data_IF_094673417556
#
_entry.id   IF_094673417556
#
_cell.length_a   1.000
_cell.length_b   1.000
_cell.length_c   1.000
_cell.angle_alpha   90.00
_cell.angle_beta   90.00
_cell.angle_gamma   90.00
#
_symmetry.space_group_name_H-M   'P 1'
#
loop_
_entity.id
_entity.type
_entity.pdbx_description
1 polymer ?
#
# COMPACT_ATOMS: atom_id res chain seq x y z
N UNK A 1 6.63 15.10 0.43
CA UNK A 1 6.74 14.02 1.90
C UNK A 1 6.09 13.35 1.99
N UNK A 2 4.68 12.91 1.30
CA UNK A 2 3.90 11.58 1.45
C UNK A 2 4.79 10.76 0.94
N UNK A 3 5.39 10.47 -0.29
CA UNK A 3 6.02 9.31 -0.91
C UNK A 3 7.20 8.84 -0.16
N UNK A 4 8.05 9.94 0.65
CA UNK A 4 8.95 9.59 1.64
C UNK A 4 9.08 8.49 2.43
N UNK A 5 8.14 8.35 2.81
CA UNK A 5 7.07 7.21 3.78
C UNK A 5 6.30 6.36 3.44
N UNK A 6 6.05 5.93 2.38
CA UNK A 6 5.08 4.65 1.57
C UNK A 6 5.73 3.47 1.72
N UNK A 7 6.66 3.09 2.31
CA UNK A 7 7.50 1.58 2.79
C UNK A 7 8.33 1.73 1.20
N UNK A 8 8.50 1.98 0.16
CA UNK A 8 9.06 1.30 -0.69
C UNK A 8 10.74 1.99 -0.80
N UNK A 9 11.05 2.89 -0.24
CA UNK A 9 12.22 3.37 0.38
C UNK A 9 12.85 3.23 1.68
N UNK A 10 12.37 2.68 2.55
CA UNK A 10 12.37 2.65 3.51
C UNK A 10 11.70 2.24 4.52
N UNK A 11 11.60 0.50 4.58
CA UNK A 11 10.98 -0.43 5.32
C UNK A 11 10.63 -0.17 6.80
N UNK A 12 9.78 -0.65 7.48
CA UNK A 12 8.72 -0.02 8.52
C UNK A 12 9.97 -0.55 9.79
N UNK A 13 10.86 -1.06 9.64
CA UNK A 13 11.50 -1.68 10.78
C UNK A 13 13.07 -1.00 10.89
N UNK A 14 13.14 0.38 9.84
CA UNK A 14 14.05 0.92 9.35
C UNK A 14 13.92 2.15 10.41
N UNK A 15 12.86 2.47 10.85
CA UNK A 15 12.73 3.87 10.86
C UNK A 15 12.64 4.17 12.43
N UNK A 16 13.18 5.29 12.89
CA UNK A 16 13.00 5.53 14.86
C UNK A 16 11.20 5.60 14.70
N UNK A 17 10.89 5.93 16.12
CA UNK A 17 9.78 5.24 16.11
C UNK A 17 8.56 6.24 16.07
N UNK A 18 9.17 7.75 16.08
CA UNK A 18 8.14 8.72 16.15
C UNK A 18 7.49 8.25 14.37
N UNK A 19 8.01 8.43 13.18
CA UNK A 19 7.93 8.06 12.14
C UNK A 19 6.96 6.76 11.66
N UNK A 20 7.08 5.69 12.53
CA UNK A 20 5.77 4.72 12.55
C UNK A 20 4.26 5.40 12.66
N UNK A 21 4.28 6.25 13.20
CA UNK A 21 3.23 7.29 13.41
C UNK A 21 2.31 7.76 12.21
N UNK A 22 3.75 8.52 11.71
CA UNK A 22 3.38 8.99 10.08
C UNK A 22 3.22 7.73 8.95
N UNK A 23 3.69 7.52 8.91
CA UNK A 23 3.79 5.41 8.24
C UNK A 23 2.15 5.03 8.22
N UNK A 24 1.27 5.09 9.94
CA UNK A 24 0.29 4.77 9.25
C UNK A 24 -0.95 4.92 9.36
N UNK A 25 -0.78 6.38 9.39
CA UNK A 25 -1.44 7.66 8.66
C UNK A 25 -1.41 8.22 7.69
N UNK A 26 -0.90 8.06 7.14
CA UNK A 26 -0.89 8.31 5.44
C UNK A 26 -1.48 7.06 4.71
N UNK A 27 -2.33 7.78 3.99
CA UNK A 27 -3.35 6.97 2.97
C UNK A 27 -2.36 6.17 1.76
N UNK A 28 -1.40 6.68 1.24
CA UNK A 28 -0.35 5.95 0.45
C UNK A 28 -0.05 4.72 0.86
N UNK A 29 0.36 4.38 1.47
CA UNK A 29 1.02 2.99 2.35
C UNK A 29 0.42 2.02 1.79
N UNK A 30 -1.11 2.07 2.30
CA UNK A 30 -2.04 1.39 2.26
C UNK A 30 -2.68 1.32 0.62
N UNK A 31 -2.34 2.20 0.13
CA UNK A 31 -2.43 2.17 -1.99
C UNK A 31 -1.39 1.34 -2.18
N UNK A 32 0.00 1.56 -1.91
CA UNK A 32 0.94 0.78 -2.72
C UNK A 32 0.60 -0.84 -2.05
N UNK A 33 0.72 -0.78 -0.72
CA UNK A 33 0.67 -1.99 -0.11
C UNK A 33 -0.89 -2.90 -1.23
N UNK A 34 -1.74 -2.61 -1.19
CA UNK A 34 -3.19 -2.86 -2.28
C UNK A 34 -3.06 -2.74 -3.92
N UNK A 35 -1.88 -2.22 -4.60
CA UNK A 35 -2.37 -2.28 -5.98
C UNK A 35 -0.95 -3.07 -5.95
N UNK A 36 0.52 -2.83 -5.39
CA UNK A 36 1.39 -3.99 -5.30
C UNK A 36 0.72 -5.52 -5.04
N UNK A 37 0.09 -5.67 -4.09
CA UNK A 37 -0.39 -6.65 -3.08
C UNK A 37 -1.53 -7.83 -4.72
N UNK A 38 -1.71 -6.25 -5.16
CA UNK A 38 -2.99 -7.18 -5.88
C UNK A 38 -2.69 -7.71 -7.60
N UNK A 39 -1.57 -6.39 -8.14
CA UNK A 39 -0.78 -6.88 -9.17
C UNK A 39 0.31 -8.12 -9.86
N UNK A 40 0.80 -7.83 -8.57
CA UNK A 40 2.03 -8.65 -8.54
C UNK A 40 1.99 -10.29 -7.38
N UNK A 41 0.55 -10.33 -6.36
CA UNK A 41 0.41 -11.49 -5.93
C UNK A 41 0.23 -12.53 -6.86
N UNK A 42 0.92 -13.97 -6.20
CA UNK A 42 0.42 -15.11 -6.22
C UNK A 42 0.62 -15.35 -8.28
N UNK A 43 2.07 -14.44 -8.44
CA UNK A 43 2.19 -14.78 -10.32
C UNK A 43 3.43 -15.33 -9.98
N UNK A 44 3.67 -16.45 -11.11
CA UNK A 44 4.57 -17.26 -11.02
C UNK A 44 5.79 -16.45 -11.67
N UNK A 45 6.84 -16.56 -11.54
CA UNK A 45 8.08 -16.09 -11.97
C UNK A 45 9.00 -16.91 -13.06
N UNK A 46 9.66 -16.47 -13.73
CA UNK A 46 10.15 -16.74 -14.71
C UNK A 46 12.05 -17.02 -14.66
N UNK A 47 12.35 -17.96 -14.34
CA UNK A 47 14.20 -18.53 -14.28
C UNK A 47 14.85 -18.09 -15.76
N UNK A 48 15.83 -17.66 -15.36
CA UNK A 48 17.15 -17.53 -16.02
C UNK A 48 17.72 -18.13 -16.34
N UNK A 49 18.66 -18.78 -17.21
CA UNK A 49 19.49 -19.87 -17.41
C UNK A 49 20.88 -19.23 -17.24
N UNK A 50 21.18 -17.73 -17.42
CA UNK A 50 22.23 -16.66 -16.94
C UNK A 50 22.66 -16.99 -15.83
N UNK A 51 21.37 -17.10 -14.80
CA UNK A 51 21.54 -16.30 -13.46
C UNK A 51 22.86 -16.94 -12.78
N UNK A 52 23.56 -16.46 -11.73
CA UNK A 52 24.65 -16.90 -11.35
C UNK A 52 24.41 -17.28 -9.73
N UNK A 53 23.04 -16.65 -9.36
CA UNK A 53 22.84 -16.52 -7.59
C UNK A 53 20.99 -16.89 -7.47
N UNK A 54 20.63 -18.19 -6.78
CA UNK A 54 19.34 -18.09 -7.36
C UNK A 54 19.08 -20.05 -6.57
N UNK A 55 17.88 -20.36 -6.42
CA UNK A 55 17.55 -21.33 -6.25
C UNK A 55 17.45 -22.27 -7.89
N UNK A 56 17.91 -23.49 -8.07
CA UNK A 56 17.87 -24.14 -8.92
C UNK A 56 15.92 -24.83 -9.36
N UNK A 57 15.44 -24.31 -10.52
CA UNK A 57 14.29 -24.65 -10.79
C UNK A 57 14.00 -25.91 -10.94
N UNK A 58 14.87 -26.96 -11.59
CA UNK A 58 15.09 -28.56 -11.67
C UNK A 58 16.30 -28.82 -11.41
N UNK A 59 16.29 -29.12 -10.24
CA UNK A 59 18.19 -30.34 -10.16
C UNK A 59 18.34 -31.47 -10.75
N UNK A 60 17.82 -31.62 -12.06
CA UNK A 60 18.25 -32.71 -12.62
C UNK A 60 17.99 -32.27 -14.55
N UNK A 61 18.08 -31.16 -14.66
CA UNK A 61 18.17 -30.41 -15.77
C UNK A 61 19.57 -30.32 -16.59
N UNK A 62 19.58 -30.28 -17.74
CA UNK A 62 21.12 -30.59 -18.15
C UNK A 62 21.42 -29.18 -18.58
N UNK A 63 20.09 -28.07 -18.52
CA UNK A 63 20.66 -27.34 -18.67
C UNK A 63 19.86 -25.92 -17.15
N UNK A 64 20.67 -25.76 -16.63
CA UNK A 64 20.97 -25.14 -15.09
C UNK A 64 19.46 -23.65 -15.47
N UNK A 65 18.25 -23.60 -15.23
CA UNK A 65 17.62 -22.33 -14.63
C UNK A 65 17.63 -21.84 -13.59
N UNK A 66 18.09 -20.81 -13.10
CA UNK A 66 18.23 -20.71 -11.86
C UNK A 66 16.99 -19.22 -11.38
N UNK A 67 16.55 -19.04 -10.23
CA UNK A 67 15.34 -18.43 -10.02
C UNK A 67 15.61 -17.71 -8.52
N UNK A 68 15.66 -16.37 -8.89
CA UNK A 68 15.90 -16.19 -7.79
C UNK A 68 14.65 -15.90 -6.25
N UNK A 69 13.39 -16.00 -6.74
CA UNK A 69 12.40 -16.14 -5.80
C UNK A 69 11.25 -17.41 -6.66
N UNK A 70 10.77 -17.87 -6.09
CA UNK A 70 9.75 -18.92 -6.45
C UNK A 70 8.44 -18.14 -6.61
N UNK A 71 7.91 -17.25 -5.61
CA UNK A 71 7.03 -16.64 -5.82
C UNK A 71 6.94 -15.30 -5.76
N UNK A 72 6.09 -14.66 -6.33
CA UNK A 72 6.10 -13.28 -5.97
C UNK A 72 5.42 -12.75 -4.98
N UNK A 73 4.87 -13.52 -4.30
CA UNK A 73 4.88 -13.64 -2.55
C UNK A 73 5.93 -13.45 -2.00
N UNK A 74 6.91 -14.13 -2.70
CA UNK A 74 8.24 -13.98 -1.75
C UNK A 74 9.09 -11.98 -1.43
N UNK A 75 8.83 -11.61 -2.87
CA UNK A 75 9.36 -10.77 -3.77
C UNK A 75 8.34 -9.72 -2.38
N UNK A 76 6.85 -9.95 -2.64
CA UNK A 76 5.95 -9.31 -1.93
C UNK A 76 6.50 -9.37 -0.16
N UNK A 77 7.08 -10.14 0.32
CA UNK A 77 7.11 -10.30 1.49
C UNK A 77 9.04 -9.28 2.03
N UNK A 78 9.31 -9.18 1.03
CA UNK A 78 10.70 -8.23 0.74
C UNK A 78 10.53 -6.81 1.17
N UNK A 79 9.24 -6.16 0.55
CA UNK A 79 8.68 -5.25 0.57
C UNK A 79 7.71 -4.91 1.91
N UNK A 80 7.81 -5.80 2.33
CA UNK A 80 6.68 -5.60 4.05
C UNK A 80 5.30 -5.57 3.16
N UNK A 81 4.95 -6.29 1.98
CA UNK A 81 3.73 -5.60 1.54
C UNK A 81 2.98 -7.41 1.70
N UNK A 82 2.12 -7.77 2.60
CA UNK A 82 0.95 -9.20 2.77
C UNK A 82 0.17 -9.21 1.59
N UNK A 83 0.15 -10.28 0.73
CA UNK A 83 -0.67 -9.98 -0.19
C UNK A 83 -2.48 -11.11 0.61
N UNK A 84 -2.16 -11.45 1.83
CA UNK A 84 -3.17 -12.49 2.95
C UNK A 84 -4.43 -10.61 3.30
N UNK A 85 -3.60 -9.20 3.28
CA UNK A 85 -4.04 -8.41 3.64
C UNK A 85 -4.67 -7.16 2.97
N UNK A 86 -4.47 -7.67 1.21
CA UNK A 86 -4.69 -6.59 0.44
C UNK A 86 -6.22 -5.81 0.54
N UNK A 87 -7.15 -6.83 0.50
CA UNK A 87 -8.95 -6.71 1.30
C UNK A 87 -8.99 -5.62 2.08
N UNK A 88 -8.50 -6.05 3.35
CA UNK A 88 -8.46 -4.88 4.54
C UNK A 88 -7.63 -3.41 4.22
N UNK A 89 -6.86 -3.38 3.39
CA UNK A 89 -5.91 -2.44 3.23
C UNK A 89 -6.95 -1.43 2.21
N UNK A 90 -7.29 -2.33 1.23
CA UNK A 90 -8.38 -1.35 0.45
C UNK A 90 -8.95 -0.85 0.83
N UNK A 91 -9.69 -1.48 2.30
CA UNK A 91 -11.02 -0.92 2.86
C UNK A 91 -10.92 0.24 3.59
N UNK A 92 -9.23 0.07 4.24
CA UNK A 92 -9.23 1.11 5.44
C UNK A 92 -8.87 3.02 4.44
N UNK A 93 -8.77 2.28 2.70
CA UNK A 93 -8.10 3.97 2.36
C UNK A 93 -9.64 4.30 1.52
N UNK A 94 -10.73 3.18 1.53
CA UNK A 94 -11.76 3.69 1.10
C UNK A 94 -12.66 4.62 2.46
N UNK A 95 -12.53 4.16 3.12
CA UNK A 95 -12.77 4.97 4.31
C UNK A 95 -12.19 6.12 4.93
N UNK A 96 -11.16 5.80 4.20
CA UNK A 96 -10.75 7.12 5.01
C UNK A 96 -10.64 8.46 3.37
N UNK A 97 -10.85 7.95 2.06
CA UNK A 97 -11.32 9.32 0.95
C UNK A 97 -12.99 9.59 1.25
N UNK A 98 -13.68 8.55 1.66
CA UNK A 98 -15.11 8.55 2.34
C UNK A 98 -15.33 9.68 3.38
N UNK A 99 -14.60 9.37 4.05
CA UNK A 99 -14.71 10.57 5.64
C UNK A 99 -14.04 11.55 4.97
N UNK A 100 -13.18 12.15 4.10
CA UNK A 100 -12.56 13.45 3.51
C UNK A 100 -13.25 13.80 2.47
N UNK A 101 -14.15 13.07 1.61
CA UNK A 101 -15.12 13.81 1.00
C UNK A 101 -16.39 14.15 1.64
N UNK A 102 -16.95 13.20 2.66
CA UNK A 102 -18.06 14.01 3.78
C UNK A 102 -18.07 15.08 4.73
N UNK A 103 -16.49 14.87 5.35
CA UNK A 103 -15.78 16.51 5.68
C UNK A 103 -16.06 17.73 4.60
N UNK A 104 -15.79 17.42 3.93
CA UNK A 104 -15.48 18.70 2.60
C UNK A 104 -16.91 19.10 2.41
N UNK A 105 -17.87 18.06 2.37
CA UNK A 105 -18.86 18.29 1.61
C UNK A 105 -20.02 18.98 3.04
N UNK A 106 -19.58 18.51 4.49
CA UNK A 106 -20.10 19.19 5.15
C UNK A 106 -19.63 20.48 5.62
N UNK A 107 -18.11 21.04 5.55
CA UNK A 107 -17.84 22.21 5.65
C UNK A 107 -18.62 23.66 4.24
N UNK A 108 -18.27 22.34 2.84
CA UNK A 108 -18.77 23.50 2.22
C UNK A 108 -20.41 23.89 2.25
N UNK A 109 -21.06 23.18 2.93
CA UNK A 109 -22.63 23.21 3.37
C UNK A 109 -22.54 23.93 4.39
N UNK A 110 -21.46 23.94 5.74
CA UNK A 110 -21.67 24.88 6.70
C UNK A 110 -21.35 25.96 5.86
N UNK A 111 -20.14 26.37 5.36
CA UNK A 111 -19.63 27.78 4.76
C UNK A 111 -20.67 28.55 4.18
N UNK A 112 -21.49 27.86 3.20
CA UNK A 112 -22.21 28.23 2.03
C UNK A 112 -23.53 28.02 2.53
N UNK A 113 -24.23 27.41 3.57
CA UNK A 113 -25.53 27.76 3.91
C UNK A 113 -25.67 29.52 4.89
N UNK A 114 -26.56 30.07 4.61
CA UNK A 114 -26.88 31.54 5.41
C UNK A 114 -27.90 31.21 6.17
N UNK A 115 -27.54 30.89 7.64
CA UNK A 115 -27.93 30.55 8.80
C UNK A 115 -29.34 32.33 8.48
N UNK A 116 -30.52 32.03 8.27
CA UNK A 116 -31.40 33.06 8.51
C UNK A 116 -31.76 33.28 10.04
N UNK A 117 -31.18 34.80 10.43
CA UNK A 117 -31.44 35.12 11.58
C UNK A 117 -32.53 35.37 11.74
N UNK A 118 -33.32 34.73 12.44
CA UNK A 118 -34.90 35.53 13.01
C UNK A 118 -34.67 36.42 13.52
N UNK A 119 -34.86 37.61 13.02
CA UNK A 119 -35.03 39.18 13.57
C UNK A 119 -35.81 39.29 14.93
N UNK A 120 -35.64 39.16 16.09
CA UNK A 120 -37.04 39.42 17.27
C UNK A 120 -37.33 41.05 16.75
N UNK A 121 -38.16 40.37 16.46
CA UNK A 121 -39.26 41.76 16.82
C UNK A 121 -40.30 41.90 18.58
N UNK A 122 -39.33 43.58 18.54
CA UNK A 122 -39.76 44.00 20.42
C UNK A 122 -39.22 45.19 20.27
#
# INVERSE_FOLDING_TARGET
MMFTFCGVLAGLKALPGFWIFMYRVNPFTYIIESSMGTSLGNAPMFCATNGKEGYLADPKATECMYCAVSNTNQFLASVSISYGNRWRDFGIMWAFCIFNLCIAFLFYWLARVPKNKKVKKD
#
